data_IF_043633880967
#
_entry.id   IF_043633880967
#
_cell.length_a   1.000
_cell.length_b   1.000
_cell.length_c   1.000
_cell.angle_alpha   90.00
_cell.angle_beta   90.00
_cell.angle_gamma   90.00
#
_symmetry.space_group_name_H-M   'P 1'
#
loop_
_entity.id
_entity.type
_entity.pdbx_description
1 polymer ?
#
# COMPACT_ATOMS: atom_id res chain seq x y z
N UNK A 1 -4.50 -22.56 -3.31
CA UNK A 1 -3.21 -22.54 -2.53
C UNK A 1 -2.84 -21.30 -3.17
N UNK A 2 -2.41 -21.03 -2.30
CA UNK A 2 -1.81 -19.02 -2.72
C UNK A 2 -0.03 -18.97 -3.83
N UNK A 3 -0.43 -19.04 -4.76
CA UNK A 3 0.70 -18.81 -5.67
C UNK A 3 1.17 -17.53 -6.08
N UNK A 4 2.21 -17.64 -6.40
CA UNK A 4 3.28 -16.15 -6.67
C UNK A 4 3.10 -15.68 -8.17
N UNK A 5 2.02 -15.06 -8.55
CA UNK A 5 2.18 -14.47 -9.75
C UNK A 5 3.47 -13.93 -10.08
N UNK A 6 4.10 -13.61 -9.62
CA UNK A 6 5.55 -12.80 -10.35
C UNK A 6 6.89 -12.88 -9.84
N UNK A 7 7.62 -12.32 -10.64
CA UNK A 7 9.06 -11.60 -10.07
C UNK A 7 9.30 -11.34 -9.24
N UNK A 8 9.92 -12.09 -8.13
CA UNK A 8 10.89 -11.36 -6.88
C UNK A 8 11.79 -10.48 -7.10
N UNK A 9 11.30 -9.17 -6.38
CA UNK A 9 11.82 -7.94 -6.36
C UNK A 9 12.48 -7.81 -4.90
N UNK A 10 13.79 -7.28 -4.83
CA UNK A 10 14.37 -7.23 -3.94
C UNK A 10 13.62 -6.01 -2.71
N UNK A 11 13.49 -5.68 -1.76
CA UNK A 11 12.96 -4.83 -0.94
C UNK A 11 13.58 -3.49 -0.52
N UNK A 12 12.97 -2.87 -0.90
CA UNK A 12 13.21 -1.50 -0.14
C UNK A 12 13.83 -1.26 0.76
N UNK A 13 13.11 -2.35 1.52
CA UNK A 13 13.70 -1.90 3.24
C UNK A 13 14.99 -2.96 3.57
N UNK A 14 15.66 -3.46 2.61
CA UNK A 14 16.68 -4.01 2.71
C UNK A 14 18.26 -3.51 2.50
N UNK A 15 18.13 -2.86 3.93
CA UNK A 15 19.99 -2.53 3.88
C UNK A 15 21.29 -3.15 3.67
N UNK A 16 22.65 -2.87 3.12
CA UNK A 16 23.86 -3.34 3.13
C UNK A 16 24.16 -3.87 4.40
N UNK A 17 23.65 -4.31 5.64
CA UNK A 17 23.53 -5.71 6.35
C UNK A 17 22.74 -6.67 6.14
N UNK A 18 23.22 -7.58 6.03
CA UNK A 18 22.86 -8.85 5.97
C UNK A 18 21.46 -9.38 5.56
N UNK A 19 20.33 -8.92 6.05
CA UNK A 19 19.47 -9.15 5.71
C UNK A 19 18.33 -8.70 4.81
N UNK A 20 18.76 -8.95 3.48
CA UNK A 20 17.71 -9.00 2.42
C UNK A 20 16.38 -9.86 2.08
N UNK A 21 15.77 -9.31 1.66
CA UNK A 21 14.00 -9.93 1.92
C UNK A 21 13.55 -9.76 0.12
N UNK A 22 13.19 -10.24 -0.49
CA UNK A 22 12.65 -10.43 -1.63
C UNK A 22 11.00 -10.56 -1.38
N UNK A 23 10.57 -9.62 -2.32
CA UNK A 23 8.64 -9.62 -2.11
C UNK A 23 8.23 -9.93 -3.98
N UNK A 24 7.10 -10.62 -3.99
CA UNK A 24 6.26 -10.93 -4.72
C UNK A 24 4.89 -10.75 -4.73
N UNK A 25 4.04 -10.35 -6.00
CA UNK A 25 2.85 -10.49 -5.85
C UNK A 25 2.12 -12.28 -5.86
N UNK A 26 1.04 -12.31 -4.93
CA UNK A 26 0.38 -13.38 -5.03
C UNK A 26 -0.40 -13.26 -6.75
N UNK A 27 -1.44 -14.44 -7.02
CA UNK A 27 -1.99 -14.51 -7.90
C UNK A 27 -3.43 -14.35 -7.06
N UNK A 28 -3.31 -14.11 -5.75
CA UNK A 28 -5.18 -13.97 -5.29
C UNK A 28 -4.90 -12.27 -4.61
N UNK A 29 -4.03 -11.54 -5.69
CA UNK A 29 -3.79 -10.47 -4.56
C UNK A 29 -3.18 -10.29 -3.74
N UNK A 30 -2.19 -10.79 -3.12
CA UNK A 30 -1.11 -11.20 -1.59
C UNK A 30 -0.06 -11.22 -2.05
N UNK A 31 0.97 -11.10 -0.92
CA UNK A 31 2.21 -10.74 -0.60
C UNK A 31 2.80 -12.19 -0.93
N UNK A 32 4.20 -12.50 -1.48
CA UNK A 32 4.96 -13.43 -0.76
C UNK A 32 6.04 -12.69 -0.58
N UNK A 33 7.07 -13.46 0.49
CA UNK A 33 8.26 -12.61 1.25
C UNK A 33 9.28 -13.93 1.53
N UNK A 34 10.72 -13.84 1.21
CA UNK A 34 11.03 -15.23 1.01
C UNK A 34 13.15 -14.15 1.18
N UNK A 35 14.04 -14.95 1.72
CA UNK A 35 15.12 -14.61 1.85
C UNK A 35 16.34 -14.43 0.99
N UNK A 36 16.57 -13.72 0.43
CA UNK A 36 17.16 -13.27 -0.76
C UNK A 36 18.82 -13.88 -1.04
N UNK A 37 18.60 -14.33 0.17
CA UNK A 37 20.16 -15.45 0.37
C UNK A 37 19.42 -16.76 0.14
N UNK A 38 18.83 -17.17 0.51
CA UNK A 38 18.35 -18.86 0.68
C UNK A 38 16.78 -18.81 -0.16
N UNK A 39 16.94 -18.28 -1.60
CA UNK A 39 16.42 -17.99 -2.14
C UNK A 39 15.44 -20.09 -2.98
N UNK A 40 16.47 -20.99 -2.74
CA UNK A 40 15.78 -22.64 -3.23
C UNK A 40 15.23 -23.05 -2.40
N UNK A 41 15.84 -23.09 -1.02
CA UNK A 41 15.14 -23.86 0.19
C UNK A 41 15.25 -23.17 1.55
N UNK A 42 14.78 -21.89 1.09
CA UNK A 42 14.42 -21.14 2.90
C UNK A 42 12.87 -20.76 2.74
N UNK A 43 12.67 -20.71 3.80
CA UNK A 43 10.71 -20.53 3.71
C UNK A 43 10.31 -19.75 3.11
N UNK A 44 9.20 -19.76 2.35
CA UNK A 44 8.24 -18.51 1.89
C UNK A 44 6.95 -18.47 2.21
N UNK A 45 7.48 -16.96 2.72
CA UNK A 45 5.88 -16.40 3.76
C UNK A 45 4.91 -16.06 2.69
N UNK A 46 3.76 -16.82 2.69
CA UNK A 46 2.20 -15.92 2.00
C UNK A 46 1.41 -15.27 2.58
N UNK A 47 1.33 -14.11 2.68
CA UNK A 47 0.40 -13.36 2.91
C UNK A 47 -0.91 -13.06 2.01
N UNK A 48 -2.29 -13.26 2.44
CA UNK A 48 -3.25 -13.26 1.70
C UNK A 48 -3.30 -11.50 1.73
N UNK A 49 -4.25 -10.95 1.01
CA UNK A 49 -4.60 -9.44 1.17
C UNK A 49 -5.15 -8.71 2.08
N UNK A 50 -4.42 -8.25 2.76
CA UNK A 50 -4.51 -7.34 4.42
C UNK A 50 -3.87 -8.12 4.78
N UNK A 51 -3.27 -9.81 4.93
CA UNK A 51 -2.96 -10.97 6.13
C UNK A 51 -0.94 -9.68 6.23
N UNK A 52 -0.61 -9.55 5.49
CA UNK A 52 0.58 -8.37 5.82
C UNK A 52 0.56 -7.91 6.95
N UNK A 53 -0.55 -6.58 6.38
CA UNK A 53 -0.80 -5.85 7.55
C UNK A 53 -0.89 -6.20 8.93
N UNK A 54 -2.13 -7.09 9.34
CA UNK A 54 -2.33 -7.95 10.37
C UNK A 54 -1.35 -8.53 10.88
N UNK A 55 -0.26 -9.16 10.55
CA UNK A 55 1.13 -9.43 10.61
C UNK A 55 1.87 -8.87 11.30
N UNK A 56 1.93 -7.62 10.90
CA UNK A 56 3.19 -6.33 11.37
C UNK A 56 2.34 -5.80 12.44
N UNK A 57 0.84 -5.31 12.69
CA UNK A 57 0.49 -5.02 13.78
C UNK A 57 0.67 -5.69 14.82
N UNK A 58 0.42 -7.12 14.27
CA UNK A 58 0.52 -8.17 15.43
C UNK A 58 2.26 -8.82 16.45
N UNK A 59 2.63 -8.12 15.15
CA UNK A 59 4.30 -8.16 15.20
C UNK A 59 4.75 -6.89 16.41
N UNK A 60 4.20 -6.04 16.12
CA UNK A 60 4.59 -4.79 17.15
C UNK A 60 4.14 -4.88 18.43
N UNK A 61 3.49 -5.54 18.32
CA UNK A 61 2.21 -5.69 19.59
C UNK A 61 2.63 -6.90 20.44
N UNK A 62 3.53 -7.21 19.71
CA UNK A 62 4.82 -8.77 20.40
C UNK A 62 3.43 -10.08 20.52
N UNK A 63 2.42 -9.82 19.82
CA UNK A 63 1.77 -11.26 19.58
C UNK A 63 3.03 -12.79 19.30
N UNK A 64 3.64 -12.39 18.47
CA UNK A 64 5.01 -13.58 18.78
C UNK A 64 5.61 -14.00 19.31
N UNK A 65 5.83 -14.56 20.34
CA UNK A 65 6.61 -14.63 21.01
C UNK A 65 7.87 -15.18 20.58
N UNK A 66 9.33 -15.32 21.33
CA UNK A 66 10.48 -15.70 21.48
C UNK A 66 9.61 -17.42 21.18
N UNK A 67 10.00 -17.70 19.46
CA UNK A 67 10.21 -19.48 19.52
C UNK A 67 11.35 -19.70 19.95
N UNK A 68 11.06 -20.23 21.39
CA UNK A 68 12.79 -21.13 21.66
C UNK A 68 12.48 -22.22 20.99
N UNK A 69 14.03 -22.32 20.84
CA UNK A 69 14.84 -23.45 19.70
C UNK A 69 14.26 -24.48 20.33
N UNK A 70 13.44 -25.83 19.90
CA UNK A 70 12.48 -26.84 20.42
C UNK A 70 11.39 -26.71 19.80
N UNK A 71 11.10 -27.51 18.78
CA UNK A 71 10.13 -28.28 18.15
C UNK A 71 8.64 -27.61 18.05
N UNK A 72 8.46 -26.82 17.32
CA UNK A 72 7.12 -26.28 16.66
C UNK A 72 5.99 -27.51 16.73
N UNK A 73 5.29 -27.72 17.64
CA UNK A 73 4.17 -27.78 17.74
C UNK A 73 3.17 -26.80 17.76
N UNK A 74 2.40 -26.70 16.36
CA UNK A 74 1.33 -25.63 16.04
C UNK A 74 0.11 -25.99 17.29
N UNK A 75 0.00 -25.11 18.19
CA UNK A 75 -0.72 -25.27 19.30
C UNK A 75 -2.00 -24.06 18.97
N UNK A 76 -3.34 -24.55 18.61
CA UNK A 76 -4.45 -23.80 17.98
C UNK A 76 -4.52 -23.10 19.50
N UNK A 77 -4.81 -21.48 18.59
CA UNK A 77 -5.84 -20.55 19.56
C UNK A 77 -6.94 -20.73 19.56
N UNK A 78 -7.29 -20.08 20.85
CA UNK A 78 -8.62 -20.52 21.61
C UNK A 78 -9.33 -19.78 20.99
N UNK A 79 -10.39 -19.68 20.60
CA UNK A 79 -11.93 -19.22 20.43
C UNK A 79 -12.08 -17.40 20.66
N UNK A 80 -11.58 -17.39 21.94
CA UNK A 80 -11.66 -16.25 22.82
C UNK A 80 -10.04 -15.11 22.39
N UNK A 81 -9.18 -15.51 21.75
CA UNK A 81 -8.25 -15.36 21.76
C UNK A 81 -8.66 -14.65 20.06
N UNK A 82 -8.84 -15.51 18.94
CA UNK A 82 -9.57 -15.11 18.13
C UNK A 82 -10.28 -14.32 17.88
N UNK A 83 -11.28 -14.58 18.25
CA UNK A 83 -12.55 -13.08 19.13
C UNK A 83 -12.11 -11.92 19.30
N UNK A 84 -10.72 -12.20 20.35
CA UNK A 84 -10.21 -11.00 20.82
C UNK A 84 -9.26 -9.56 19.90
N UNK A 85 -8.42 -10.93 19.05
CA UNK A 85 -7.84 -10.71 17.55
C UNK A 85 -8.84 -10.31 16.45
N UNK A 86 -9.81 -10.49 16.37
CA UNK A 86 -10.79 -9.70 15.40
C UNK A 86 -11.95 -8.39 15.95
N UNK A 87 -11.36 -7.95 17.36
CA UNK A 87 -12.22 -7.18 17.99
C UNK A 87 -11.17 -6.33 17.96
N UNK A 88 -9.98 -6.42 18.44
CA UNK A 88 -8.46 -5.70 18.14
C UNK A 88 -7.94 -5.15 17.03
N UNK A 89 -8.07 -5.70 15.87
CA UNK A 89 -8.30 -5.59 14.52
C UNK A 89 -9.34 -4.40 14.15
N UNK A 90 -10.52 -4.49 14.82
CA UNK A 90 -11.20 -3.88 14.15
C UNK A 90 -11.25 -2.33 14.24
N UNK A 91 -10.23 -2.01 15.28
CA UNK A 91 -9.59 -0.35 15.22
C UNK A 91 -8.52 -0.26 14.36
N UNK A 92 -9.19 -0.12 12.93
CA UNK A 92 -8.52 0.78 12.18
C UNK A 92 -7.58 1.44 12.68
N UNK A 93 -6.23 1.50 12.34
CA UNK A 93 -5.29 2.55 12.79
C UNK A 93 -5.28 3.91 12.02
N UNK A 94 -5.41 5.22 12.60
CA UNK A 94 -5.61 6.49 12.39
C UNK A 94 -5.39 6.35 10.81
N UNK A 95 -6.00 6.67 9.74
CA UNK A 95 -5.69 7.23 8.34
C UNK A 95 -5.61 8.14 8.27
N UNK A 96 -5.31 8.86 7.18
CA UNK A 96 -5.42 10.31 6.01
C UNK A 96 -5.85 10.01 4.97
N UNK A 97 -7.20 10.67 4.56
CA UNK A 97 -7.31 10.93 3.40
C UNK A 97 -6.68 12.06 2.46
N UNK A 98 -6.53 11.11 1.42
CA UNK A 98 -5.68 11.58 0.20
C UNK A 98 -6.69 11.71 -0.96
N UNK A 99 -6.02 12.65 -1.83
CA UNK A 99 -6.83 13.27 -3.18
C UNK A 99 -6.30 13.04 -4.39
N UNK A 100 -6.32 12.28 -5.29
CA UNK A 100 -5.71 12.45 -6.99
C UNK A 100 -6.36 12.55 -8.03
N UNK A 101 -6.48 13.91 -8.60
CA UNK A 101 -7.03 13.82 -9.88
C UNK A 101 -5.90 13.08 -10.84
N UNK A 102 -7.42 12.86 -11.72
CA UNK A 102 -6.94 11.65 -12.67
C UNK A 102 -7.09 12.01 -13.90
N UNK A 103 -6.95 11.23 -15.05
CA UNK A 103 -7.07 10.70 -16.25
C UNK A 103 -7.89 9.47 -16.56
N UNK A 104 -8.71 9.55 -17.85
CA UNK A 104 -9.27 8.41 -17.81
C UNK A 104 -8.15 6.90 -18.28
N UNK A 105 -7.35 7.26 -18.77
CA UNK A 105 -6.10 6.11 -18.88
C UNK A 105 -5.64 5.70 -17.72
N UNK A 106 -5.38 6.72 -16.49
CA UNK A 106 -4.97 6.23 -15.45
C UNK A 106 -6.13 5.51 -14.57
N UNK A 107 -7.07 5.57 -14.58
CA UNK A 107 -8.20 5.40 -14.04
C UNK A 107 -8.56 4.11 -14.17
N UNK A 108 -8.42 3.61 -15.61
CA UNK A 108 -8.28 2.66 -15.69
C UNK A 108 -7.99 1.41 -15.76
N UNK A 109 -6.53 1.93 -15.63
CA UNK A 109 -5.02 0.73 -14.76
C UNK A 109 -5.52 0.68 -13.37
N UNK A 110 -6.23 1.88 -12.49
CA UNK A 110 -6.60 1.77 -10.93
C UNK A 110 -7.99 0.47 -10.69
N UNK A 111 -8.55 0.92 -11.97
CA UNK A 111 -9.74 -0.15 -11.91
C UNK A 111 -9.22 -1.83 -12.20
N UNK A 112 -8.51 -2.11 -12.98
CA UNK A 112 -7.80 -3.28 -13.61
C UNK A 112 -6.82 -3.83 -12.37
N UNK A 113 -6.50 -3.03 -11.23
CA UNK A 113 -5.83 -2.66 -9.98
C UNK A 113 -7.07 -3.47 -8.50
N UNK A 114 -8.33 -3.79 -9.41
CA UNK A 114 -9.41 -3.69 -8.52
C UNK A 114 -9.71 -2.46 -7.62
N UNK A 115 -9.25 -1.04 -8.03
CA UNK A 115 -8.94 0.09 -6.86
C UNK A 115 -8.87 0.04 -6.32
N UNK A 116 -7.77 -1.09 -5.45
CA UNK A 116 -6.97 -1.14 -4.48
C UNK A 116 -5.56 -0.43 -4.36
N UNK A 117 -4.93 -0.36 -5.65
CA UNK A 117 -3.42 0.14 -5.84
C UNK A 117 -3.41 0.90 -7.14
N UNK A 118 -2.41 1.48 -6.53
CA UNK A 118 -2.12 2.79 -7.97
C UNK A 118 -0.88 2.28 -8.69
N UNK A 119 -1.37 2.01 -10.37
CA UNK A 119 0.01 1.91 -11.26
C UNK A 119 1.25 2.07 -11.14
N UNK A 120 2.22 1.50 -11.57
CA UNK A 120 3.39 1.53 -11.53
C UNK A 120 4.03 3.02 -12.29
N UNK A 121 4.83 4.07 -11.61
CA UNK A 121 4.87 4.94 -12.54
C UNK A 121 6.08 5.03 -13.63
N UNK A 122 6.10 5.40 -14.65
CA UNK A 122 6.62 5.51 -15.72
C UNK A 122 8.40 5.92 -15.20
N UNK A 123 9.45 5.32 -16.13
CA UNK A 123 10.96 5.85 -15.10
C UNK A 123 11.16 7.42 -15.49
N UNK A 124 10.38 8.28 -16.22
CA UNK A 124 10.44 9.69 -16.19
C UNK A 124 9.13 10.22 -15.18
N UNK A 125 8.39 9.80 -14.15
CA UNK A 125 7.78 10.12 -13.62
C UNK A 125 8.16 9.76 -11.87
N UNK A 126 9.42 10.22 -11.56
CA UNK A 126 10.18 10.07 -10.46
C UNK A 126 9.59 9.56 -8.77
N UNK A 127 7.94 10.71 -8.77
CA UNK A 127 7.50 10.94 -7.90
C UNK A 127 6.17 10.87 -7.90
N UNK A 128 5.38 10.29 -7.21
CA UNK A 128 3.94 9.85 -7.00
C UNK A 128 3.49 11.14 -5.93
N UNK A 129 2.36 11.63 -6.46
CA UNK A 129 2.13 12.76 -5.68
C UNK A 129 0.45 13.02 -5.50
N UNK A 130 0.25 12.54 -4.32
CA UNK A 130 -1.42 12.94 -3.63
C UNK A 130 -1.41 14.09 -2.88
N UNK A 131 -2.68 14.66 -3.04
CA UNK A 131 -3.08 16.46 -2.34
C UNK A 131 -4.09 15.73 -1.35
N UNK A 132 -3.51 16.58 -0.20
CA UNK A 132 -4.24 16.47 1.03
C UNK A 132 -5.75 17.29 1.03
N UNK A 133 -6.19 18.01 -0.35
CA UNK A 133 -7.06 18.68 -0.30
C UNK A 133 -8.15 18.71 -1.59
N UNK A 134 -9.50 18.17 -1.53
CA UNK A 134 -10.32 18.14 -2.36
C UNK A 134 -10.43 18.95 -3.46
N UNK A 135 -10.68 19.85 -2.60
CA UNK A 135 -11.22 21.43 -3.90
C UNK A 135 -9.65 21.83 -4.71
N UNK A 136 -8.74 21.00 -3.98
CA UNK A 136 -7.11 21.51 -5.21
C UNK A 136 -7.24 20.18 -6.19
N UNK A 137 -7.88 19.32 -6.07
CA UNK A 137 -7.82 17.98 -6.55
C UNK A 137 -8.63 18.69 -7.83
N UNK A 138 -9.87 18.72 -7.61
CA UNK A 138 -11.18 19.24 -7.89
C UNK A 138 -10.71 20.14 -9.20
N UNK A 139 -9.84 21.60 -9.14
CA UNK A 139 -9.72 22.27 -9.55
C UNK A 139 -8.31 22.12 -11.17
N UNK A 140 -7.72 20.91 -10.73
CA UNK A 140 -6.68 19.88 -11.41
C UNK A 140 -7.51 19.54 -12.62
N UNK A 141 -8.41 18.37 -12.17
CA UNK A 141 -9.20 17.33 -12.47
C UNK A 141 -10.19 18.25 -13.14
N UNK A 142 -10.64 19.23 -13.42
CA UNK A 142 -11.59 20.16 -13.88
C UNK A 142 -10.98 20.92 -15.11
N UNK A 143 -9.84 21.74 -14.44
CA UNK A 143 -9.55 22.79 -15.19
C UNK A 143 -8.18 22.37 -16.25
N UNK A 144 -7.54 21.24 -16.12
CA UNK A 144 -6.52 20.95 -16.71
C UNK A 144 -6.88 19.17 -17.24
N UNK A 145 -7.11 18.03 -16.48
CA UNK A 145 -7.65 17.10 -17.02
C UNK A 145 -8.30 16.97 -18.39
N UNK A 146 -9.71 17.75 -18.09
CA UNK A 146 -10.56 18.10 -19.03
C UNK A 146 -10.23 18.23 -20.19
N UNK A 147 -9.31 19.49 -20.48
CA UNK A 147 -8.54 19.84 -21.40
C UNK A 147 -7.31 19.19 -22.38
N UNK A 148 -6.59 18.32 -21.10
CA UNK A 148 -5.72 17.29 -22.06
C UNK A 148 -6.20 15.88 -22.21
N UNK A 149 -6.98 15.61 -21.95
CA UNK A 149 -7.63 14.40 -21.71
C UNK A 149 -9.14 13.91 -22.31
N UNK A 150 -9.86 15.19 -22.39
CA UNK A 150 -11.10 14.91 -22.59
C UNK A 150 -12.09 14.82 -21.55
N UNK A 151 -11.44 14.28 -20.18
CA UNK A 151 -12.31 14.08 -18.88
C UNK A 151 -11.52 14.26 -17.61
N UNK A 152 -11.75 14.25 -16.97
CA UNK A 152 -10.99 14.54 -14.97
C UNK A 152 -11.98 13.79 -14.09
N UNK A 153 -10.73 12.90 -13.40
CA UNK A 153 -12.11 12.96 -12.38
C UNK A 153 -11.13 13.18 -11.37
N UNK A 154 -11.55 13.10 -10.11
CA UNK A 154 -11.26 13.16 -8.37
C UNK A 154 -11.10 11.88 -7.96
N UNK A 155 -10.09 11.08 -7.67
CA UNK A 155 -10.28 9.79 -6.81
C UNK A 155 -9.71 10.09 -5.09
N UNK A 156 -10.37 9.45 -4.38
CA UNK A 156 -9.93 9.60 -3.19
C UNK A 156 -9.51 8.44 -2.15
N UNK A 157 -8.52 8.36 -1.29
CA UNK A 157 -8.33 7.22 -0.91
C UNK A 157 -8.09 7.13 0.72
N UNK A 158 -7.68 6.32 1.70
CA UNK A 158 -7.32 6.06 2.80
C UNK A 158 -5.49 5.53 3.30
N UNK A 159 -5.01 6.13 3.80
CA UNK A 159 -3.76 5.69 4.07
C UNK A 159 -3.52 5.74 5.23
N UNK A 160 -2.70 4.47 5.91
CA UNK A 160 -2.20 4.16 7.41
C UNK A 160 -1.40 5.66 7.68
N UNK A 161 -2.05 6.44 8.79
CA UNK A 161 -1.24 7.62 9.30
C UNK A 161 0.45 7.29 9.16
N UNK A 162 1.03 6.57 10.39
CA UNK A 162 1.74 6.19 11.00
C UNK A 162 3.12 6.12 9.60
N UNK A 163 1.97 5.47 8.91
CA UNK A 163 3.78 5.48 7.27
C UNK A 163 4.01 6.47 6.64
N UNK A 164 2.38 7.30 6.23
CA UNK A 164 2.83 8.72 5.81
C UNK A 164 3.14 9.65 6.66
N UNK A 165 3.88 9.85 7.71
CA UNK A 165 4.37 10.35 8.71
C UNK A 165 5.66 10.58 8.25
N UNK A 166 6.22 9.93 7.19
CA UNK A 166 7.43 9.61 6.27
C UNK A 166 8.09 10.59 5.53
N UNK A 167 6.85 11.63 4.83
CA UNK A 167 6.50 11.49 3.81
C UNK A 167 6.19 13.70 3.94
N UNK A 168 7.44 14.12 4.33
CA UNK A 168 6.90 15.76 4.73
C UNK A 168 6.09 16.28 3.66
N UNK A 169 4.99 16.66 4.09
CA UNK A 169 3.78 17.83 3.24
C UNK A 169 4.48 18.71 2.99
N UNK A 170 4.54 18.87 1.12
CA UNK A 170 5.33 19.65 0.49
C UNK A 170 4.26 20.75 0.28
N UNK A 171 4.43 22.06 0.33
CA UNK A 171 3.39 23.42 -0.38
C UNK A 171 3.71 23.65 -1.69
N UNK A 172 3.30 22.53 -2.44
CA UNK A 172 3.93 23.03 -4.35
C UNK A 172 2.88 24.31 -4.01
N UNK A 173 3.64 25.60 -4.78
CA UNK A 173 3.24 26.78 -4.50
C UNK A 173 1.84 27.34 -3.64
N UNK A 174 1.20 28.17 -4.06
CA UNK A 174 -0.18 28.53 -2.89
C UNK A 174 -0.05 28.46 -1.62
N UNK A 175 -0.54 28.34 -0.73
CA UNK A 175 -0.87 28.20 0.53
C UNK A 175 -1.81 26.63 0.60
N UNK A 176 -2.66 26.61 -0.23
CA UNK A 176 -3.59 25.37 -0.38
C UNK A 176 -2.98 24.43 -0.78
N UNK A 177 -2.10 24.40 -1.70
CA UNK A 177 -1.69 23.34 -2.30
C UNK A 177 -0.54 22.55 -1.52
N UNK A 178 -1.24 21.74 -1.00
CA UNK A 178 -0.46 20.42 -0.14
C UNK A 178 -0.36 19.16 -0.88
N UNK A 179 0.85 18.84 -1.07
CA UNK A 179 1.09 17.23 -1.59
C UNK A 179 1.67 16.53 -0.58
N UNK A 180 2.36 14.96 -1.05
CA UNK A 180 3.55 14.80 -0.46
C UNK A 180 3.75 14.33 -1.61
N UNK A 181 5.22 14.15 -1.80
CA UNK A 181 5.92 13.60 -2.53
C UNK A 181 6.85 12.22 -2.47
N UNK A 182 6.14 10.94 -2.43
CA UNK A 182 6.28 9.98 -2.17
C UNK A 182 7.35 9.34 -3.56
N UNK A 183 8.37 8.80 -3.38
CA UNK A 183 9.19 8.28 -4.67
C UNK A 183 8.90 7.19 -5.16
N UNK A 184 9.01 7.08 -6.34
CA UNK A 184 8.40 5.92 -7.35
C UNK A 184 8.72 4.65 -7.04
N UNK A 185 9.48 4.81 -7.07
CA UNK A 185 10.06 2.90 -6.16
C UNK A 185 9.20 2.67 -5.11
N UNK A 186 8.83 3.77 -4.01
CA UNK A 186 7.95 3.40 -2.57
C UNK A 186 6.32 3.31 -3.12
N UNK A 187 6.07 3.47 -4.10
CA UNK A 187 5.20 3.32 -4.43
C UNK A 187 3.67 2.00 -4.18
N UNK A 188 4.92 0.83 -4.31
CA UNK A 188 4.18 -0.23 -3.80
C UNK A 188 4.17 -0.34 -2.33
N UNK A 189 4.90 0.57 -1.41
CA UNK A 189 5.11 0.41 -0.20
C UNK A 189 3.71 0.88 0.06
N UNK A 190 3.35 2.24 -0.70
CA UNK A 190 2.07 2.86 -0.34
C UNK A 190 0.99 2.52 -0.94
N UNK A 191 0.57 1.39 -1.64
CA UNK A 191 -0.42 0.82 -1.67
C UNK A 191 -0.99 -0.29 -0.92
N UNK A 192 0.22 -0.92 -0.26
CA UNK A 192 0.24 -1.85 0.72
C UNK A 192 -0.21 -1.60 1.70
N UNK A 193 -0.51 -0.20 2.47
CA UNK A 193 -0.83 1.29 3.23
C UNK A 193 -2.27 1.93 3.04
N UNK A 194 -2.70 1.35 1.79
CA UNK A 194 -4.16 1.97 1.40
C UNK A 194 -4.68 1.04 2.46
N UNK A 195 -5.98 1.66 3.03
CA UNK A 195 -6.93 1.31 3.58
C UNK A 195 -8.31 1.58 2.69
N UNK A 196 -9.48 0.12 2.64
CA UNK A 196 -9.97 -0.16 1.56
C UNK A 196 -9.94 0.14 0.10
N UNK A 197 -10.73 0.98 -0.68
CA UNK A 197 -10.90 1.01 -2.16
C UNK A 197 -10.24 2.72 -2.65
N UNK A 198 -9.89 2.75 -3.34
CA UNK A 198 -9.70 4.01 -3.68
C UNK A 198 -11.15 4.46 -4.73
N UNK A 199 -11.55 5.72 -4.13
CA UNK A 199 -12.86 5.78 -5.09
C UNK A 199 -13.07 7.22 -5.77
N UNK A 200 -13.89 6.82 -6.84
CA UNK A 200 -13.55 8.04 -7.47
C UNK A 200 -15.21 8.82 -6.95
N UNK A 201 -15.00 10.29 -6.36
CA UNK A 201 -15.63 11.01 -5.59
C UNK A 201 -16.33 12.18 -6.70
N UNK A 202 -15.46 12.62 -7.62
CA UNK A 202 -15.64 13.38 -8.89
C UNK A 202 -15.49 13.24 -10.56
N UNK A 203 -16.47 13.67 -11.26
CA UNK A 203 -16.39 13.67 -12.79
C UNK A 203 -16.53 14.56 -13.68
N UNK A 204 -15.91 14.91 -14.11
CA UNK A 204 -15.63 16.57 -15.03
C UNK A 204 -15.43 15.78 -16.81
N UNK A 205 -16.28 16.32 -17.31
CA UNK A 205 -15.58 16.19 -19.39
C UNK A 205 -16.34 17.57 -19.80
#
# INVERSE_FOLDING_TARGET
MTEVAGTFRKSSYSGTQSNCVEVADTITGGRAVRDSKDRLSGPLLTFAPGGRQAFLVGAKDGEFGRAARGEASATSFTESQVQKAMHMTSRHAPTTTLWRPTGPKELDLVRDLNWRAWPPRLPEQPIFYPVLNEDYAVKIARDWNVKHDGAGFVTRFEVDSEFLSRYPVQQAGGRTILELWIPAEELDDLNDHIVGEIQVVHEFR
#
